data_IF_504607216672
#
_entry.id   IF_504607216672
#
_cell.length_a   1.000
_cell.length_b   1.000
_cell.length_c   1.000
_cell.angle_alpha   90.00
_cell.angle_beta   90.00
_cell.angle_gamma   90.00
#
_symmetry.space_group_name_H-M   'P 1'
#
loop_
_entity.id
_entity.type
_entity.pdbx_description
1 polymer ?
#
# COMPACT_ATOMS: atom_id res chain seq x y z
N UNK A 1 -24.14 -6.45 5.94
CA UNK A 1 -23.42 -7.27 6.95
C UNK A 1 -21.69 -6.75 6.69
N UNK A 2 -21.01 -6.57 6.78
CA UNK A 2 -19.97 -5.51 7.12
C UNK A 2 -18.97 -6.16 5.73
N UNK A 3 -18.46 -7.30 6.24
CA UNK A 3 -17.75 -8.13 5.44
C UNK A 3 -18.16 -8.19 3.79
N UNK A 4 -19.19 -7.90 3.36
CA UNK A 4 -20.07 -8.04 2.17
C UNK A 4 -19.34 -6.44 1.70
N UNK A 5 -19.45 -5.65 2.19
CA UNK A 5 -18.87 -4.12 1.64
C UNK A 5 -17.45 -4.26 1.92
N UNK A 6 -17.05 -4.48 2.58
CA UNK A 6 -14.77 -4.97 2.34
C UNK A 6 -14.93 -5.19 1.74
N UNK A 7 -15.73 -6.52 0.96
CA UNK A 7 -15.17 -7.68 0.13
C UNK A 7 -15.58 -6.78 -1.34
N UNK A 8 -16.83 -5.96 -1.46
CA UNK A 8 -16.89 -5.05 -2.95
C UNK A 8 -15.56 -3.91 -2.43
N UNK A 9 -15.28 -3.10 -1.50
CA UNK A 9 -14.25 -2.22 -1.42
C UNK A 9 -12.47 -2.92 -2.12
N UNK A 10 -12.43 -4.14 -1.64
CA UNK A 10 -11.08 -3.99 -1.87
C UNK A 10 -11.30 -5.08 -3.37
N UNK A 11 -12.02 -5.58 -3.89
CA UNK A 11 -12.64 -6.21 -4.70
C UNK A 11 -12.45 -5.53 -6.01
N UNK A 12 -12.63 -3.91 -5.72
CA UNK A 12 -12.67 -2.97 -6.46
C UNK A 12 -11.55 -2.45 -7.00
N UNK A 13 -11.00 -2.48 -5.70
CA UNK A 13 -9.10 -2.13 -5.58
C UNK A 13 -8.39 -2.69 -6.70
N UNK A 14 -8.62 -4.02 -6.10
CA UNK A 14 -7.65 -5.27 -6.73
C UNK A 14 -8.16 -5.17 -8.76
N UNK A 15 -9.14 -5.42 -8.90
CA UNK A 15 -9.78 -5.29 -10.34
C UNK A 15 -9.20 -3.78 -11.03
N UNK A 16 -9.55 -2.58 -9.88
CA UNK A 16 -8.98 -1.08 -10.62
C UNK A 16 -7.19 -1.07 -11.02
N UNK A 17 -6.36 -1.98 -9.73
CA UNK A 17 -5.16 -2.24 -10.05
C UNK A 17 -4.74 -2.77 -11.01
N UNK A 18 -5.24 -4.43 -11.22
CA UNK A 18 -5.00 -5.11 -12.43
C UNK A 18 -5.27 -4.48 -13.54
N UNK A 19 -6.17 -3.39 -13.69
CA UNK A 19 -6.37 -2.83 -15.08
C UNK A 19 -6.10 -1.69 -15.32
N UNK A 20 -5.66 -1.00 -14.90
CA UNK A 20 -5.15 0.92 -14.93
C UNK A 20 -3.49 0.71 -14.56
N UNK A 21 -3.21 -0.21 -13.50
CA UNK A 21 -1.49 0.10 -13.28
C UNK A 21 -0.92 -1.03 -14.46
N UNK A 22 0.33 -0.31 -15.09
CA UNK A 22 0.69 -0.99 -16.13
C UNK A 22 2.29 -1.15 -15.58
N UNK A 23 2.56 -2.24 -16.45
CA UNK A 23 4.38 -2.46 -15.90
C UNK A 23 5.32 -1.55 -16.44
N UNK A 24 5.30 -0.85 -17.13
CA UNK A 24 5.88 0.38 -17.60
C UNK A 24 5.61 1.08 -16.51
N UNK A 25 4.97 1.33 -15.84
CA UNK A 25 4.61 1.66 -14.36
C UNK A 25 6.20 1.82 -13.51
N UNK A 26 6.43 0.56 -13.42
CA UNK A 26 7.67 0.13 -12.41
C UNK A 26 8.97 -0.28 -13.21
N UNK A 27 8.61 -0.36 -14.51
CA UNK A 27 9.86 -1.18 -15.90
C UNK A 27 9.52 0.08 -17.05
N UNK A 28 9.56 1.57 -16.80
CA UNK A 28 9.87 2.05 -17.80
C UNK A 28 10.98 2.28 -18.77
N UNK A 29 10.46 2.22 -19.88
CA UNK A 29 11.66 2.15 -21.06
C UNK A 29 12.71 3.46 -21.00
N UNK A 30 11.89 4.26 -20.79
CA UNK A 30 12.70 5.68 -20.69
C UNK A 30 12.55 6.47 -19.50
N UNK A 31 13.28 7.43 -19.58
CA UNK A 31 13.66 8.08 -17.94
C UNK A 31 12.13 9.12 -18.52
N UNK A 32 11.59 8.55 -17.34
CA UNK A 32 9.95 9.42 -16.41
C UNK A 32 9.99 9.89 -14.93
N UNK A 33 9.31 11.10 -14.63
CA UNK A 33 9.22 11.45 -13.43
C UNK A 33 8.81 10.96 -12.68
N UNK A 34 9.74 9.98 -11.23
CA UNK A 34 9.24 9.77 -9.86
C UNK A 34 8.38 10.39 -9.07
N UNK A 35 7.01 10.04 -9.89
CA UNK A 35 5.69 10.59 -9.02
C UNK A 35 4.73 9.47 -8.74
N UNK A 36 4.18 9.16 -7.81
CA UNK A 36 3.49 8.56 -7.32
C UNK A 36 2.16 8.14 -8.77
N UNK A 37 2.20 6.94 -9.17
CA UNK A 37 1.17 6.35 -10.38
C UNK A 37 -0.28 7.08 -10.26
N UNK A 38 -1.02 7.03 -11.56
CA UNK A 38 -2.08 7.66 -11.52
C UNK A 38 -3.52 6.82 -10.60
N UNK A 39 -2.78 5.15 -10.71
CA UNK A 39 -3.80 4.23 -10.83
C UNK A 39 -3.46 4.33 -9.17
N UNK A 40 -2.34 4.47 -8.33
CA UNK A 40 -2.04 4.64 -6.99
C UNK A 40 -3.09 5.88 -6.28
N UNK A 41 -3.47 7.15 -7.31
CA UNK A 41 -3.72 7.79 -6.62
C UNK A 41 -5.21 7.93 -6.96
N UNK A 42 -5.69 6.91 -7.64
CA UNK A 42 -6.90 6.95 -7.53
C UNK A 42 -7.56 5.96 -6.42
N UNK A 43 -7.12 4.72 -6.69
CA UNK A 43 -7.16 3.65 -5.10
C UNK A 43 -7.41 4.83 -3.67
N UNK A 44 -6.23 5.81 -3.51
CA UNK A 44 -5.82 6.50 -2.33
C UNK A 44 -7.05 7.74 -2.21
N UNK A 45 -7.61 7.93 -3.37
CA UNK A 45 -8.94 9.29 -3.67
C UNK A 45 -10.48 8.08 -3.29
N UNK A 46 -10.21 6.98 -4.01
CA UNK A 46 -11.50 5.58 -3.57
C UNK A 46 -11.77 5.47 -1.78
N UNK A 47 -10.30 4.94 -1.67
CA UNK A 47 -10.47 4.24 -0.15
C UNK A 47 -10.80 5.79 1.00
N UNK A 48 -10.37 6.69 0.80
CA UNK A 48 -10.04 7.97 1.65
C UNK A 48 -11.36 8.20 1.32
N UNK A 49 -12.56 8.39 0.43
CA UNK A 49 -13.85 8.69 0.39
C UNK A 49 -14.89 7.91 1.13
N UNK A 50 -14.13 6.77 1.13
CA UNK A 50 -14.82 5.71 1.91
C UNK A 50 -14.39 5.17 3.18
N UNK A 51 -13.36 5.63 3.69
CA UNK A 51 -13.47 6.11 5.01
C UNK A 51 -14.27 6.88 5.90
N UNK A 52 -14.29 7.96 5.37
CA UNK A 52 -15.34 9.27 5.55
C UNK A 52 -16.70 9.01 5.39
N UNK A 53 -17.07 8.22 4.84
CA UNK A 53 -18.28 7.83 4.75
C UNK A 53 -18.98 6.83 6.04
N UNK A 54 -17.68 5.65 6.05
CA UNK A 54 -18.27 4.72 7.17
C UNK A 54 -17.90 5.65 8.52
N UNK A 55 -17.24 6.37 8.54
CA UNK A 55 -17.26 7.44 9.85
C UNK A 55 -18.47 8.27 9.99
N UNK A 56 -18.93 8.91 9.33
CA UNK A 56 -20.50 9.16 9.32
C UNK A 56 -21.57 8.57 9.34
N UNK A 57 -21.05 6.97 9.26
CA UNK A 57 -22.17 6.23 9.10
C UNK A 57 -22.25 5.00 10.61
N UNK A 58 -21.43 5.42 11.37
CA UNK A 58 -21.05 4.38 12.35
C UNK A 58 -20.06 4.97 13.82
N UNK A 59 -20.58 4.68 14.85
CA UNK A 59 -19.61 4.98 16.24
C UNK A 59 -19.06 4.08 17.02
N UNK A 60 -18.07 4.06 17.55
CA UNK A 60 -17.69 3.50 18.58
C UNK A 60 -16.40 2.28 18.25
N UNK A 61 -17.02 1.47 18.99
CA UNK A 61 -15.85 0.33 18.92
C UNK A 61 -16.30 -0.56 17.38
N UNK A 62 -17.49 -0.79 16.78
CA UNK A 62 -17.94 -1.07 15.36
C UNK A 62 -16.82 -0.39 14.27
N UNK A 63 -16.45 1.05 14.11
CA UNK A 63 -15.60 1.83 13.55
C UNK A 63 -14.03 1.01 13.55
N UNK A 64 -13.65 1.13 14.64
CA UNK A 64 -11.95 0.29 14.64
C UNK A 64 -11.76 -0.76 14.45
N UNK A 65 -13.08 -1.98 14.71
CA UNK A 65 -13.39 -3.23 13.84
C UNK A 65 -13.63 -3.35 12.62
N UNK A 66 -13.72 -2.56 12.11
CA UNK A 66 -13.93 -2.06 10.55
C UNK A 66 -13.40 -1.75 10.08
N UNK A 67 -12.24 -0.81 10.62
CA UNK A 67 -11.10 -0.29 10.01
C UNK A 67 -10.08 -1.48 9.74
N UNK A 68 -9.57 -1.66 10.92
CA UNK A 68 -8.89 -2.82 10.80
C UNK A 68 -9.10 -3.80 10.19
N UNK A 69 -10.13 -4.61 9.76
CA UNK A 69 -10.35 -5.06 8.44
C UNK A 69 -10.12 -4.96 7.66
N UNK A 70 -10.82 -4.03 7.31
CA UNK A 70 -10.58 -2.76 5.92
C UNK A 70 -9.19 -2.99 5.69
N UNK A 71 -8.59 -2.15 6.48
CA UNK A 71 -6.92 -1.60 6.50
C UNK A 71 -5.66 -3.00 6.32
N UNK A 72 -6.01 -4.21 6.90
CA UNK A 72 -5.36 -5.15 6.75
C UNK A 72 -5.68 -6.16 5.53
N UNK A 73 -6.95 -5.94 4.97
CA UNK A 73 -7.15 -6.44 3.48
C UNK A 73 -6.98 -5.48 2.28
N UNK A 74 -6.78 -4.31 2.49
CA UNK A 74 -6.52 -3.15 1.30
C UNK A 74 -4.66 -3.65 1.29
N UNK A 75 -4.18 -3.57 2.55
CA UNK A 75 -2.79 -4.03 2.31
C UNK A 75 -2.10 -5.12 1.71
N UNK A 76 -3.54 -6.50 1.73
CA UNK A 76 -3.19 -7.65 1.63
C UNK A 76 -3.29 -7.59 -0.36
N UNK A 77 -4.30 -6.76 -0.48
CA UNK A 77 -4.38 -6.53 -1.68
C UNK A 77 -3.51 -5.62 -2.62
N UNK A 78 -2.93 -4.24 -1.77
CA UNK A 78 -1.57 -3.86 -2.53
C UNK A 78 -0.51 -4.99 -2.56
N UNK A 79 0.00 -5.63 -1.58
CA UNK A 79 1.22 -6.32 -1.16
C UNK A 79 0.57 -7.41 -2.22
N UNK A 80 0.03 -8.44 -2.46
CA UNK A 80 0.25 -9.02 -3.67
C UNK A 80 -0.01 -8.85 -5.45
N UNK A 81 -0.50 -7.27 -5.04
CA UNK A 81 -0.71 -6.36 -6.31
C UNK A 81 0.72 -6.36 -7.27
N UNK A 82 1.94 -5.45 -6.03
CA UNK A 82 2.92 -5.63 -5.90
C UNK A 82 4.03 -6.81 -6.47
N UNK A 83 3.52 -7.63 -6.13
CA UNK A 83 4.68 -8.66 -6.20
C UNK A 83 4.55 -9.13 -7.52
N UNK A 84 3.43 -8.71 -8.67
CA UNK A 84 3.37 -9.29 -9.77
C UNK A 84 3.95 -8.69 -10.86
N UNK A 85 5.10 -7.41 -10.27
CA UNK A 85 5.82 -6.76 -11.36
C UNK A 85 7.42 -6.90 -11.28
N UNK A 86 7.50 -6.68 -11.95
CA UNK A 86 9.47 -6.37 -12.16
C UNK A 86 9.68 -4.83 -12.08
N UNK A 87 11.09 -4.50 -11.22
CA UNK A 87 11.28 -3.22 -11.11
C UNK A 87 12.52 -2.92 -11.79
N UNK A 88 12.83 -1.83 -12.42
CA UNK A 88 14.04 -1.13 -12.50
C UNK A 88 14.50 0.04 -11.40
N UNK A 89 15.37 0.86 -11.44
CA UNK A 89 15.48 1.82 -10.46
C UNK A 89 14.13 3.12 -10.31
N UNK A 90 14.36 3.58 -11.80
CA UNK A 90 13.17 4.26 -11.92
C UNK A 90 11.57 3.93 -11.18
N UNK A 91 11.03 2.76 -11.91
CA UNK A 91 9.90 2.07 -11.01
C UNK A 91 10.37 1.77 -10.06
N UNK A 92 11.24 1.14 -9.13
CA UNK A 92 11.43 1.70 -7.55
C UNK A 92 11.16 2.65 -7.14
N UNK A 93 11.55 3.62 -7.40
CA UNK A 93 11.11 5.39 -7.08
C UNK A 93 10.08 5.13 -7.30
N UNK A 94 8.87 5.33 -8.07
CA UNK A 94 7.52 5.09 -8.54
C UNK A 94 7.15 4.39 -7.30
N UNK A 95 7.30 2.90 -6.94
CA UNK A 95 6.41 2.52 -5.98
C UNK A 95 6.73 2.53 -4.30
N UNK A 96 7.99 3.09 -4.44
CA UNK A 96 8.08 4.31 -2.66
C UNK A 96 7.35 5.06 -2.63
N UNK A 97 7.12 5.76 -3.96
CA UNK A 97 5.85 7.18 -3.80
C UNK A 97 4.38 6.41 -3.68
N UNK A 98 4.59 5.59 -4.67
CA UNK A 98 3.05 4.41 -4.42
C UNK A 98 2.71 4.53 -2.85
N UNK A 99 3.53 3.98 -2.40
CA UNK A 99 3.06 2.89 -0.91
C UNK A 99 3.39 4.11 0.22
N UNK A 100 4.21 5.28 -0.26
CA UNK A 100 4.04 6.61 0.82
C UNK A 100 2.51 7.32 0.66
N UNK A 101 1.63 7.34 -0.72
CA UNK A 101 0.42 7.73 -0.76
C UNK A 101 -0.50 6.93 0.35
N UNK A 102 -0.11 5.44 0.06
CA UNK A 102 -0.96 4.29 0.47
C UNK A 102 -0.45 5.03 2.64
N UNK A 103 0.46 4.99 2.39
CA UNK A 103 0.60 5.14 4.04
C UNK A 103 0.16 6.47 4.34
N UNK A 104 0.12 7.48 3.77
CA UNK A 104 -0.80 8.70 4.14
C UNK A 104 -2.46 8.43 4.14
N UNK A 105 -3.18 7.69 3.44
CA UNK A 105 -3.87 7.16 3.66
C UNK A 105 -4.41 6.64 4.67
N UNK A 106 -3.92 5.30 4.89
CA UNK A 106 -4.33 4.26 6.03
C UNK A 106 -3.53 5.22 7.24
N UNK A 107 -3.22 6.00 8.13
CA UNK A 107 -2.72 6.61 8.74
C UNK A 107 -4.51 7.78 9.40
N UNK A 108 -4.92 7.79 8.24
CA UNK A 108 -6.32 7.97 8.16
C UNK A 108 -7.15 7.27 9.51
N UNK A 109 -6.75 5.85 9.24
CA UNK A 109 -8.25 4.72 9.62
C UNK A 109 -7.81 4.94 10.97
N UNK A 110 -6.85 5.34 11.69
CA UNK A 110 -6.26 5.43 13.14
C UNK A 110 -6.18 4.29 13.77
N UNK A 111 -5.43 2.99 13.01
CA UNK A 111 -5.30 1.70 13.60
C UNK A 111 -4.05 1.73 13.18
N UNK A 112 -3.71 1.16 14.55
CA UNK A 112 -1.85 1.07 14.84
C UNK A 112 -1.47 0.26 14.21
N UNK A 113 -2.07 -1.32 13.52
CA UNK A 113 -1.94 -2.43 13.18
C UNK A 113 -1.71 -2.08 11.70
N UNK A 114 -2.34 -1.45 11.12
CA UNK A 114 -2.49 -0.86 9.64
C UNK A 114 -1.23 -0.28 9.48
N UNK A 115 -0.59 0.75 10.07
CA UNK A 115 0.13 1.74 9.63
C UNK A 115 1.50 0.94 10.52
N UNK A 116 1.28 0.00 10.95
CA UNK A 116 3.30 -1.14 10.76
C UNK A 116 3.19 -1.98 9.84
N UNK A 117 1.76 -2.54 9.02
CA UNK A 117 1.88 -3.22 8.17
C UNK A 117 2.50 -2.12 6.88
N UNK A 118 1.89 -1.17 6.79
CA UNK A 118 2.53 -0.25 5.48
C UNK A 118 3.63 0.34 5.56
N UNK A 119 3.92 0.65 6.91
CA UNK A 119 5.67 1.00 7.28
C UNK A 119 6.52 -0.32 6.73
N UNK A 120 6.11 -1.30 7.31
CA UNK A 120 7.04 -2.69 6.93
C UNK A 120 6.86 -2.75 5.20
N UNK A 121 5.82 -2.87 4.73
CA UNK A 121 5.76 -2.31 2.96
C UNK A 121 6.54 -1.79 2.43
N UNK A 122 6.68 -0.31 3.06
CA UNK A 122 7.56 0.70 2.28
C UNK A 122 8.81 0.54 2.84
N UNK A 123 9.17 -0.26 3.40
CA UNK A 123 10.63 -0.74 4.26
C UNK A 123 11.18 -2.39 3.24
N UNK A 124 10.02 -2.48 3.22
CA UNK A 124 10.21 -3.60 1.89
C UNK A 124 10.75 -2.85 0.51
N UNK A 125 10.12 -2.24 0.01
CA UNK A 125 10.25 -1.37 -1.10
C UNK A 125 11.37 -0.88 -1.43
N UNK A 126 11.64 -0.18 -0.24
CA UNK A 126 13.36 0.32 -0.02
C UNK A 126 14.26 -0.42 -0.33
N UNK A 127 14.25 -1.70 -0.31
CA UNK A 127 15.11 -3.18 -0.52
C UNK A 127 15.61 -3.14 -2.07
N UNK A 128 14.38 -2.56 -3.21
CA UNK A 128 14.65 -2.70 -4.43
C UNK A 128 15.50 -1.51 -5.02
N UNK A 129 16.37 -0.71 -3.94
CA UNK A 129 17.10 0.54 -4.16
C UNK A 129 18.06 -0.25 -4.11
N UNK A 130 18.53 -1.10 -2.87
CA UNK A 130 19.67 -1.82 -2.19
C UNK A 130 20.80 -2.57 -3.32
N UNK A 131 21.57 -2.47 -3.58
CA UNK A 131 22.91 -2.71 -4.48
C UNK A 131 23.38 -4.38 -4.02
N UNK A 132 23.03 -4.93 -4.49
CA UNK A 132 23.45 -7.08 -4.32
C UNK A 132 24.10 -6.71 -3.27
N UNK A 133 25.54 -5.96 -3.18
CA UNK A 133 26.66 -6.10 -1.99
C UNK A 133 26.26 -5.43 -0.34
N UNK A 134 25.15 -4.95 -0.50
CA UNK A 134 24.54 -4.13 0.64
C UNK A 134 23.20 -4.77 1.30
N UNK A 135 22.79 -5.91 0.67
CA UNK A 135 21.60 -6.21 0.89
C UNK A 135 21.23 -6.92 2.09
N UNK A 136 22.66 -8.25 1.87
CA UNK A 136 22.75 -8.85 3.50
C UNK A 136 22.71 -7.96 4.77
N UNK A 137 23.17 -6.63 4.94
CA UNK A 137 23.22 -5.44 5.79
C UNK A 137 21.88 -4.99 5.96
N UNK A 138 21.44 -4.56 5.20
CA UNK A 138 20.40 -4.16 5.44
C UNK A 138 19.19 -5.30 5.81
N UNK A 139 19.23 -6.09 5.15
CA UNK A 139 18.14 -7.18 6.06
C UNK A 139 18.32 -7.58 6.88
N UNK A 140 19.97 -7.29 7.48
CA UNK A 140 20.14 -7.53 8.92
C UNK A 140 19.97 -6.80 10.15
N UNK A 141 19.67 -5.35 9.67
CA UNK A 141 19.02 -4.23 10.03
C UNK A 141 18.12 -4.48 11.12
N UNK A 142 17.48 -3.49 11.94
CA UNK A 142 16.23 -3.50 12.55
C UNK A 142 15.36 -2.54 11.59
N UNK A 143 15.67 -1.97 10.34
CA UNK A 143 14.60 -1.85 9.95
C UNK A 143 13.95 -2.73 8.62
N UNK A 144 14.37 -3.77 9.02
CA UNK A 144 13.38 -4.97 8.47
C UNK A 144 12.96 -6.24 9.42
N UNK A 145 13.81 -6.20 10.49
CA UNK A 145 13.89 -6.71 11.75
C UNK A 145 13.16 -6.37 12.40
N UNK A 146 11.35 -5.39 12.52
CA UNK A 146 10.68 -5.70 13.41
C UNK A 146 9.44 -6.77 14.19
N UNK A 147 10.16 -7.30 15.31
CA UNK A 147 9.16 -7.88 15.93
C UNK A 147 9.73 -6.94 17.36
N UNK A 148 8.56 -6.15 17.87
CA UNK A 148 8.46 -5.29 18.98
C UNK A 148 6.97 -5.14 19.38
N UNK A 149 6.21 -6.27 19.18
CA UNK A 149 4.82 -6.14 20.38
C UNK A 149 5.42 -7.06 21.48
#
# INVERSE_FOLDING_TARGET
DFSRSINAIVGWVKIYLQTEQKRTDFKPETDTDTLASPACLAVVQFIGSTVDRIRDSLDGKNVESLMTELGVRFHRVVYEHLQQFQYNSAGAMCVICDVNEYRKCVKEFKVPLVNSLFDALHALCNLLLVKPENLKQVCTGDQLVSPSL
#
